data_IF_046600002734
#
_entry.id   IF_046600002734
#
_cell.length_a   1.000
_cell.length_b   1.000
_cell.length_c   1.000
_cell.angle_alpha   90.00
_cell.angle_beta   90.00
_cell.angle_gamma   90.00
#
_symmetry.space_group_name_H-M   'P 1'
#
loop_
_entity.id
_entity.type
_entity.pdbx_description
1 polymer ?
#
# COMPACT_ATOMS: atom_id res chain seq x y z
N UNK A 1 -15.01 6.72 -14.40
CA UNK A 1 -14.68 5.53 -13.88
C UNK A 1 -14.31 4.36 -14.36
N UNK A 2 -14.12 4.23 -16.27
CA UNK A 2 -13.96 3.61 -16.47
C UNK A 2 -12.14 3.87 -17.11
N UNK A 3 -11.68 5.28 -17.06
CA UNK A 3 -10.19 5.52 -16.97
C UNK A 3 -9.34 5.22 -15.96
N UNK A 4 -10.29 5.15 -14.55
CA UNK A 4 -9.38 4.82 -13.32
C UNK A 4 -9.70 3.62 -13.37
N UNK A 5 -10.22 2.53 -13.47
CA UNK A 5 -9.95 0.96 -13.83
C UNK A 5 -9.15 0.86 -14.90
N UNK A 6 -8.86 1.49 -15.79
CA UNK A 6 -7.89 1.35 -16.89
C UNK A 6 -6.09 1.73 -16.53
N UNK A 7 -6.14 2.70 -15.55
CA UNK A 7 -4.97 3.20 -14.55
C UNK A 7 -4.41 2.13 -13.81
N UNK A 8 -5.31 1.71 -13.07
CA UNK A 8 -5.33 0.94 -12.31
C UNK A 8 -4.99 -0.69 -12.53
N UNK A 9 -5.20 -1.29 -13.76
CA UNK A 9 -5.38 -2.03 -14.59
C UNK A 9 -3.53 -1.91 -15.05
N UNK A 10 -3.35 -0.85 -15.57
CA UNK A 10 -1.84 -0.80 -16.13
C UNK A 10 -1.17 -0.71 -15.32
N UNK A 11 -0.86 -0.14 -13.90
CA UNK A 11 -0.28 0.14 -12.82
C UNK A 11 -0.09 -1.37 -11.98
N UNK A 12 -1.18 -2.18 -11.97
CA UNK A 12 -1.20 -3.64 -11.81
C UNK A 12 0.08 -4.42 -12.69
N UNK A 13 -0.28 -4.48 -13.84
CA UNK A 13 0.84 -5.04 -14.64
C UNK A 13 2.07 -4.74 -15.00
N UNK A 14 2.52 -3.11 -14.63
CA UNK A 14 3.89 -3.20 -14.18
C UNK A 14 4.33 -3.08 -12.82
N UNK A 15 3.78 -3.14 -12.02
CA UNK A 15 4.39 -3.55 -11.09
C UNK A 15 4.52 -5.36 -10.44
N UNK A 16 4.01 -6.09 -11.16
CA UNK A 16 4.22 -7.47 -11.37
C UNK A 16 5.32 -7.88 -12.51
N UNK A 17 5.33 -7.00 -13.97
CA UNK A 17 6.52 -6.90 -14.31
C UNK A 17 8.08 -7.05 -13.81
N UNK A 18 8.15 -5.71 -13.35
CA UNK A 18 9.55 -5.53 -11.97
C UNK A 18 9.16 -6.75 -11.18
N UNK A 19 8.77 -7.62 -10.98
CA UNK A 19 9.03 -8.45 -9.76
C UNK A 19 8.89 -7.81 -8.21
N UNK A 20 7.75 -6.86 -8.40
CA UNK A 20 7.82 -6.19 -7.04
C UNK A 20 6.73 -6.43 -5.70
N UNK A 21 5.49 -6.91 -6.94
CA UNK A 21 4.96 -8.05 -6.06
C UNK A 21 5.04 -9.51 -6.33
N UNK A 22 4.84 -10.00 -4.98
CA UNK A 22 5.91 -11.32 -4.61
C UNK A 22 4.24 -12.44 -4.79
N UNK A 23 3.38 -11.46 -3.57
CA UNK A 23 1.58 -12.29 -3.95
C UNK A 23 0.62 -11.57 -4.33
N UNK A 24 0.10 -12.37 -4.60
CA UNK A 24 -1.64 -11.50 -4.71
C UNK A 24 -2.09 -11.41 -3.28
N UNK A 25 -1.77 -10.85 -2.16
CA UNK A 25 -2.14 -10.66 -0.97
C UNK A 25 -1.51 -9.37 -0.94
N UNK A 26 -0.50 -8.96 -1.13
CA UNK A 26 -0.06 -7.73 -1.28
C UNK A 26 -0.62 -6.70 -2.44
N UNK A 27 -1.10 -7.20 -3.34
CA UNK A 27 -1.76 -6.52 -4.59
C UNK A 27 -3.73 -5.99 -3.90
N UNK A 28 -4.07 -6.89 -3.36
CA UNK A 28 -4.87 -7.14 -2.61
C UNK A 28 -5.32 -5.69 -1.70
N UNK A 29 -3.87 -5.83 -1.03
CA UNK A 29 -4.00 -4.61 0.39
C UNK A 29 -4.05 -3.41 -0.64
N UNK A 30 -3.01 -3.44 -1.53
CA UNK A 30 -3.08 -1.74 -1.85
C UNK A 30 -3.68 -1.39 -3.10
N UNK A 31 -4.49 -2.30 -3.64
CA UNK A 31 -5.71 -1.73 -4.58
C UNK A 31 -7.05 -1.59 -3.47
N UNK A 32 -7.01 -2.10 -2.38
CA UNK A 32 -8.17 -1.83 -1.13
C UNK A 32 -7.48 -0.40 -0.78
N UNK A 33 -6.20 0.16 -0.14
CA UNK A 33 -5.66 1.72 0.28
C UNK A 33 -5.84 2.47 -1.16
N UNK A 34 -6.05 1.94 -2.12
CA UNK A 34 -6.55 2.87 -3.55
C UNK A 34 -7.94 2.93 -3.47
N UNK A 35 -8.69 1.90 -3.38
CA UNK A 35 -10.16 2.24 -3.35
C UNK A 35 -11.14 2.97 -2.30
N UNK A 36 -10.18 3.19 -0.84
CA UNK A 36 -10.57 3.80 0.17
C UNK A 36 -9.63 5.22 0.44
N UNK A 37 -9.25 5.69 -0.56
CA UNK A 37 -8.32 6.59 0.00
C UNK A 37 -7.33 6.68 1.30
N UNK A 38 -7.22 5.45 1.52
CA UNK A 38 -6.38 4.89 2.94
C UNK A 38 -4.67 5.66 3.16
N UNK A 39 -3.98 5.01 4.45
CA UNK A 39 -2.62 5.21 4.30
C UNK A 39 -2.22 4.11 4.94
N UNK A 40 -1.40 3.28 3.97
CA UNK A 40 -0.90 2.14 3.81
C UNK A 40 0.10 1.89 5.33
N UNK A 41 0.05 1.25 6.77
CA UNK A 41 0.68 1.04 7.57
C UNK A 41 1.75 -0.39 8.01
N UNK A 42 2.84 -0.84 7.37
CA UNK A 42 3.24 -1.77 7.47
C UNK A 42 4.59 -1.92 7.82
N UNK A 43 5.54 -3.08 8.42
CA UNK A 43 6.53 -3.22 8.68
C UNK A 43 7.00 -3.75 7.50
N UNK A 44 6.55 -4.16 6.39
CA UNK A 44 6.91 -4.95 5.14
C UNK A 44 7.43 -4.12 4.20
N UNK A 45 8.81 -4.15 4.10
CA UNK A 45 9.66 -3.09 3.12
C UNK A 45 8.88 -3.11 1.78
N UNK A 46 8.58 -4.80 1.32
CA UNK A 46 8.02 -4.72 -0.04
C UNK A 46 6.48 -4.46 -0.53
N UNK A 47 6.27 -4.62 0.46
CA UNK A 47 4.55 -3.33 0.53
C UNK A 47 4.96 -2.14 0.84
N UNK A 48 5.67 -1.21 1.85
CA UNK A 48 5.65 -0.37 1.18
C UNK A 48 6.50 0.39 0.48
N UNK A 49 8.04 -0.24 -0.67
CA UNK A 49 8.39 0.42 -1.51
C UNK A 49 7.08 0.33 -2.44
N UNK A 50 6.17 -0.60 -2.83
CA UNK A 50 5.03 -0.62 -3.85
C UNK A 50 4.25 0.51 -3.60
N UNK A 51 3.60 0.82 -2.28
CA UNK A 51 3.07 1.61 -2.23
C UNK A 51 3.86 3.28 -2.47
N UNK A 52 4.83 3.22 -2.50
CA UNK A 52 6.09 4.53 -2.77
C UNK A 52 5.70 4.21 -4.50
N UNK A 53 6.18 3.48 -4.95
CA UNK A 53 6.14 3.51 -6.93
C UNK A 53 4.31 3.90 -7.00
N UNK A 54 3.61 2.86 -6.54
CA UNK A 54 2.47 3.71 -7.32
C UNK A 54 1.67 4.91 -6.05
N UNK A 55 2.74 5.88 -5.62
CA UNK A 55 1.78 7.21 -5.43
C UNK A 55 0.95 7.22 -3.82
N UNK A 56 0.65 6.08 -3.33
CA UNK A 56 0.00 6.03 -2.25
C UNK A 56 0.55 6.78 -0.72
N UNK A 57 0.06 7.01 0.22
CA UNK A 57 0.60 7.70 1.67
C UNK A 57 0.77 5.87 2.57
N UNK A 58 2.53 6.22 2.69
CA UNK A 58 2.40 4.89 3.37
C UNK A 58 3.27 5.54 4.92
N UNK A 59 3.42 4.54 5.80
CA UNK A 59 4.25 5.17 6.92
C UNK A 59 4.49 3.90 7.81
N UNK A 60 5.89 3.79 7.82
CA UNK A 60 6.49 2.46 9.25
C UNK A 60 5.61 2.50 10.50
N UNK A 61 5.60 1.23 11.03
CA UNK A 61 5.11 1.65 12.27
C UNK A 61 5.57 2.24 13.65
N UNK A 62 6.85 2.50 13.16
CA UNK A 62 8.24 3.26 13.95
C UNK A 62 7.57 4.34 14.10
N UNK A 63 7.34 5.07 12.74
CA UNK A 63 7.03 6.66 13.05
C UNK A 63 6.45 7.20 13.22
N UNK A 64 5.08 6.08 13.87
CA UNK A 64 4.12 6.32 14.53
C UNK A 64 3.82 5.65 16.33
N UNK A 65 5.04 5.35 16.40
CA UNK A 65 5.45 4.71 17.57
C UNK A 65 4.79 5.42 18.84
N UNK A 66 4.64 6.27 19.31
CA UNK A 66 3.95 6.89 20.70
C UNK A 66 2.91 7.51 20.00
N UNK A 67 2.47 7.44 19.25
CA UNK A 67 0.80 7.31 19.13
C UNK A 67 0.38 6.06 19.14
N UNK A 68 0.71 4.73 18.49
CA UNK A 68 -0.06 3.43 18.70
C UNK A 68 0.64 3.06 20.38
N UNK A 69 1.31 3.69 21.12
CA UNK A 69 1.91 3.32 22.62
C UNK A 69 0.76 4.21 23.98
N UNK A 70 0.38 4.94 22.96
CA UNK A 70 -0.66 5.70 23.34
C UNK A 70 -2.22 5.54 23.58
N UNK A 71 -2.24 4.46 22.42
CA UNK A 71 -3.55 3.87 22.14
C UNK A 71 -3.42 2.47 23.03
N UNK A 72 -2.68 1.82 23.43
CA UNK A 72 -2.27 1.12 24.31
C UNK A 72 -2.89 0.47 25.72
N UNK A 73 -3.04 1.80 26.11
CA UNK A 73 -4.39 1.75 27.33
C UNK A 73 -5.77 1.38 27.34
N UNK A 74 -6.35 0.93 25.94
CA UNK A 74 -7.49 0.65 26.41
C UNK A 74 -7.40 -0.80 26.76
#
# INVERSE_FOLDING_TARGET
PEEVLKFLRKRYREVLREGIVDSKEDLELILLSLELDAIVLSADKGILNMADKLGLRFLEPRDIKDTLEGFKLW
#
